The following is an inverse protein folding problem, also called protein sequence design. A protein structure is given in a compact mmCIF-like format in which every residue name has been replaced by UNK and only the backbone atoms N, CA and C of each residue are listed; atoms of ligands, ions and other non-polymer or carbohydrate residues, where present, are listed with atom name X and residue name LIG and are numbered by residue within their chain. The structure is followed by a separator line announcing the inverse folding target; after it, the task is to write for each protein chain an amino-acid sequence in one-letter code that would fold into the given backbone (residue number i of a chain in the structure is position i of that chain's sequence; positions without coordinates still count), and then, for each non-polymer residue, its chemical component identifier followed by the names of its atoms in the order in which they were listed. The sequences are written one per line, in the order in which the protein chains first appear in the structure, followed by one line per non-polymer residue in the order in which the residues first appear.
data_IF_157999892634
#
_entry.id   IF_157999892634
#
_cell.length_a   1.000
_cell.length_b   1.000
_cell.length_c   1.000
_cell.angle_alpha   90.00
_cell.angle_beta   90.00
_cell.angle_gamma   90.00
#
_symmetry.space_group_name_H-M   'P 1'
#
loop_
_entity.id
_entity.type
_entity.pdbx_description
1 polymer ?
#
# COMPACT_ATOMS: atom_id res chain seq x y z
N UNK A 1 -18.94 -20.67 -9.20
CA UNK A 1 -17.81 -19.27 -9.02
C UNK A 1 -18.88 -18.05 -9.17
N UNK A 2 -19.24 -17.32 -7.88
CA UNK A 2 -20.12 -15.85 -8.18
C UNK A 2 -19.44 -15.41 -9.18
N UNK A 3 -20.02 -14.82 -9.83
CA UNK A 3 -19.61 -13.65 -10.77
C UNK A 3 -20.05 -12.08 -10.39
N UNK A 4 -18.81 -11.01 -11.13
CA UNK A 4 -18.94 -9.70 -10.27
C UNK A 4 -19.89 -9.02 -11.60
N UNK A 5 -20.78 -8.21 -11.47
CA UNK A 5 -21.46 -7.40 -12.10
C UNK A 5 -21.26 -7.01 -13.57
N UNK A 6 -19.36 -7.01 -13.48
CA UNK A 6 -18.79 -6.91 -14.71
C UNK A 6 -18.37 -8.41 -15.69
N UNK A 7 -19.14 -9.71 -15.58
CA UNK A 7 -19.28 -10.76 -15.93
C UNK A 7 -18.07 -11.60 -14.92
N UNK A 8 -16.74 -10.78 -14.37
CA UNK A 8 -15.67 -11.99 -14.24
C UNK A 8 -15.66 -12.32 -12.71
N UNK A 9 -15.15 -13.96 -13.12
CA UNK A 9 -15.12 -14.23 -11.43
C UNK A 9 -14.59 -13.38 -10.30
N UNK A 10 -15.28 -13.58 -9.09
CA UNK A 10 -15.10 -12.49 -8.19
C UNK A 10 -13.77 -12.81 -7.65
N UNK A 11 -13.18 -13.56 -7.74
CA UNK A 11 -12.06 -13.70 -7.55
C UNK A 11 -10.86 -13.60 -8.41
N UNK A 12 -10.71 -13.94 -9.68
CA UNK A 12 -10.02 -12.85 -10.51
C UNK A 12 -10.50 -11.49 -10.38
N UNK A 13 -11.88 -11.11 -10.63
CA UNK A 13 -11.50 -9.39 -10.42
C UNK A 13 -10.93 -8.91 -9.14
N UNK A 14 -11.34 -9.81 -7.73
CA UNK A 14 -10.71 -9.45 -6.39
C UNK A 14 -8.97 -9.25 -6.78
N UNK A 15 -8.43 -9.85 -7.53
CA UNK A 15 -7.10 -10.12 -7.81
C UNK A 15 -6.77 -8.66 -8.83
N UNK A 16 -7.15 -8.68 -9.54
CA UNK A 16 -7.50 -7.49 -10.54
C UNK A 16 -7.21 -5.92 -9.34
N UNK A 17 -8.30 -5.95 -8.27
CA UNK A 17 -8.90 -4.78 -7.81
C UNK A 17 -7.33 -4.64 -6.63
N UNK A 18 -6.91 -5.63 -6.17
CA UNK A 18 -5.90 -5.80 -4.67
C UNK A 18 -4.56 -5.51 -6.01
N UNK A 19 -4.14 -5.61 -7.07
CA UNK A 19 -2.87 -5.41 -7.46
C UNK A 19 -3.13 -3.68 -8.08
N UNK A 20 -4.14 -3.25 -8.58
CA UNK A 20 -4.94 -2.14 -8.95
C UNK A 20 -4.71 -1.63 -7.31
N UNK A 21 -4.82 -1.39 -6.52
CA UNK A 21 -4.21 -0.68 -5.39
C UNK A 21 -3.10 -0.83 -4.81
N UNK A 22 -2.36 -1.99 -4.91
CA UNK A 22 -0.60 -1.94 -4.80
C UNK A 22 -0.30 -1.26 -5.30
N UNK A 23 -0.37 -1.01 -6.57
CA UNK A 23 0.55 -0.90 -8.07
C UNK A 23 -0.03 -0.09 -8.49
N UNK A 24 -1.15 0.59 -8.71
CA UNK A 24 -1.94 1.83 -9.47
C UNK A 24 -2.04 3.19 -8.71
N UNK A 25 -1.48 3.23 -7.48
CA UNK A 25 -1.13 4.09 -6.62
C UNK A 25 -2.55 5.03 -6.21
N UNK A 26 -3.00 6.40 -5.87
CA UNK A 26 -4.12 6.43 -5.46
C UNK A 26 -5.10 7.08 -6.32
N UNK A 27 -5.07 7.36 -7.44
CA UNK A 27 -6.28 7.42 -8.55
C UNK A 27 -6.82 5.86 -8.35
N UNK A 28 -5.83 5.02 -9.17
CA UNK A 28 -6.27 3.99 -8.95
C UNK A 28 -7.42 3.42 -7.63
N UNK A 29 -6.85 3.64 -6.59
CA UNK A 29 -6.76 2.89 -5.43
C UNK A 29 -8.59 3.37 -5.30
N UNK A 30 -8.52 4.71 -5.59
CA UNK A 30 -9.75 5.37 -5.38
C UNK A 30 -10.72 4.95 -6.05
N UNK A 31 -10.59 5.15 -7.69
CA UNK A 31 -11.54 4.57 -8.57
C UNK A 31 -12.21 2.90 -8.28
N UNK A 32 -10.90 1.98 -7.88
CA UNK A 32 -11.64 0.58 -8.07
C UNK A 32 -12.33 0.35 -6.51
N UNK A 33 -11.77 1.12 -5.29
CA UNK A 33 -12.38 0.56 -4.03
C UNK A 33 -13.99 1.49 -4.38
N UNK A 34 -14.23 2.52 -4.63
CA UNK A 34 -15.39 3.25 -5.16
C UNK A 34 -16.42 2.57 -5.55
N UNK A 35 -15.27 1.92 -6.93
CA UNK A 35 -16.46 0.91 -7.63
C UNK A 35 -17.03 -0.26 -6.83
N UNK A 36 -15.83 -1.01 -6.62
CA UNK A 36 -16.17 -1.88 -5.76
C UNK A 36 -17.35 -1.87 -4.67
N UNK A 37 -17.11 -0.99 -3.60
CA UNK A 37 -17.86 -0.55 -2.70
C UNK A 37 -19.59 -0.27 -2.85
N UNK A 38 -19.87 0.85 -3.89
CA UNK A 38 -20.96 1.39 -4.64
C UNK A 38 -21.45 0.39 -5.03
N UNK A 39 -21.29 -0.51 -6.13
CA UNK A 39 -21.47 -1.25 -7.30
C UNK A 39 -21.43 -2.71 -6.87
N UNK A 40 -20.56 -3.28 -6.49
CA UNK A 40 -20.53 -4.49 -6.34
C UNK A 40 -21.39 -5.02 -5.49
N UNK A 41 -21.76 -6.52 -4.97
CA UNK A 41 -22.80 -7.02 -3.65
C UNK A 41 -21.92 -8.08 -3.30
N UNK A 42 -20.43 -8.90 -3.18
CA UNK A 42 -19.97 -9.52 -3.03
C UNK A 42 -19.27 -9.13 -1.87
N UNK A 43 -19.42 -9.28 -0.69
CA UNK A 43 -19.01 -8.98 0.74
C UNK A 43 -17.61 -9.40 0.95
N UNK A 44 -17.10 -10.60 0.48
CA UNK A 44 -15.49 -10.77 0.46
C UNK A 44 -14.84 -9.40 -0.52
N UNK A 45 -15.50 -9.34 -1.94
CA UNK A 45 -14.86 -8.40 -2.50
C UNK A 45 -14.76 -7.08 -1.78
N UNK A 46 -15.79 -6.86 -1.46
CA UNK A 46 -15.81 -5.41 -0.80
C UNK A 46 -14.68 -5.57 0.47
N UNK A 47 -14.88 -6.64 1.51
CA UNK A 47 -13.66 -6.26 2.43
C UNK A 47 -12.28 -6.66 1.77
N UNK A 48 -11.94 -7.43 0.66
CA UNK A 48 -10.60 -7.34 0.51
C UNK A 48 -10.61 -6.63 -0.31
N UNK A 49 -11.09 -5.44 -0.93
CA UNK A 49 -10.83 -4.30 -1.28
C UNK A 49 -10.28 -3.18 -0.40
N UNK A 50 -11.29 -3.06 0.74
CA UNK A 50 -10.77 -2.45 1.47
C UNK A 50 -9.49 -2.31 2.50
N UNK A 51 -9.57 -4.32 2.62
CA UNK A 51 -8.13 -4.47 3.30
C UNK A 51 -6.96 -4.42 2.64
N UNK A 52 -6.70 -4.03 1.49
CA UNK A 52 -6.19 -3.74 0.51
C UNK A 52 -5.53 -1.73 0.61
N UNK A 53 -7.02 -1.51 0.85
CA UNK A 53 -6.46 0.13 0.64
C UNK A 53 -6.28 0.39 2.14
N UNK A 54 -6.50 -0.51 2.95
CA UNK A 54 -5.71 0.08 4.49
C UNK A 54 -4.45 -0.67 4.83
N UNK A 55 -3.95 -1.04 4.06
CA UNK A 55 -2.91 -2.31 3.64
C UNK A 55 -1.73 -0.63 3.11
N UNK A 56 -2.29 -0.52 2.11
CA UNK A 56 -1.62 0.37 1.64
C UNK A 56 -1.08 1.44 2.65
N UNK A 57 -1.83 2.27 2.63
CA UNK A 57 -1.99 3.68 3.65
C UNK A 57 -1.44 2.99 4.94
N UNK A 58 -1.56 1.97 5.70
CA UNK A 58 -0.47 2.09 6.98
C UNK A 58 0.44 1.67 6.63
N UNK A 59 1.22 0.92 5.33
CA UNK A 59 2.72 0.99 4.66
C UNK A 59 3.55 2.21 3.97
N UNK A 60 2.16 3.38 3.39
CA UNK A 60 2.72 4.53 3.37
C UNK A 60 2.81 5.51 4.38
N UNK A 61 2.23 5.02 5.66
CA UNK A 61 1.96 6.02 6.55
C UNK A 61 4.13 5.57 7.80
N UNK A 62 4.11 4.17 7.77
CA UNK A 62 5.39 4.08 8.18
C UNK A 62 6.53 4.55 6.97
N UNK A 63 6.11 4.40 6.35
CA UNK A 63 7.65 4.94 5.08
C UNK A 63 7.66 6.05 4.87
N UNK A 64 6.71 6.87 5.39
CA UNK A 64 6.68 8.62 5.64
C UNK A 64 6.76 8.51 7.52
N UNK A 65 6.68 8.17 8.40
CA UNK A 65 7.61 8.40 9.67
C UNK A 65 8.80 7.91 9.78
N UNK A 66 9.27 6.61 8.64
CA UNK A 66 10.92 6.84 8.89
C UNK A 66 11.34 7.75 7.96
N UNK A 67 11.02 8.36 7.03
CA UNK A 67 11.39 9.10 5.52
C UNK A 67 11.77 10.74 6.40
N UNK A 68 10.93 11.04 7.23
CA UNK A 68 10.90 12.44 7.78
C UNK A 68 12.63 12.68 8.41
N UNK A 69 13.42 11.78 8.37
CA UNK A 69 14.88 11.46 9.29
C UNK A 69 15.37 12.00 8.26
N UNK A 70 15.39 11.36 6.53
CA UNK A 70 16.54 11.31 5.82
C UNK A 70 16.44 12.71 5.11
N UNK A 71 14.92 13.08 4.94
CA UNK A 71 14.14 14.34 4.04
C UNK A 71 14.65 15.95 4.82
N UNK A 72 14.49 15.64 6.94
CA UNK A 72 14.91 16.49 7.26
C UNK A 72 17.02 16.94 7.15
N UNK A 73 17.46 15.46 7.29
CA UNK A 73 18.86 15.23 7.21
C UNK A 73 19.49 16.09 5.74
N UNK A 74 18.52 15.70 4.94
CA UNK A 74 19.03 15.84 3.26
C UNK A 74 18.98 17.83 2.94
N UNK A 75 17.85 18.53 3.31
CA UNK A 75 17.15 19.57 3.57
C UNK A 75 18.40 20.19 4.54
N UNK A 76 19.30 19.67 5.79
CA UNK A 76 20.07 20.39 6.26
C UNK A 76 21.42 20.52 5.37
N UNK A 77 21.98 19.59 4.86
CA UNK A 77 22.89 19.28 3.99
C UNK A 77 23.00 20.45 2.72
N UNK A 78 21.68 20.50 2.34
CA UNK A 78 21.02 20.94 1.07
C UNK A 78 21.81 22.59 1.45
N UNK A 79 21.08 23.14 2.52
CA UNK A 79 21.04 24.38 3.00
C UNK A 79 22.47 24.60 3.08
N UNK A 80 23.48 24.04 4.17
CA UNK A 80 24.64 24.06 4.36
C UNK A 80 25.08 24.99 3.33
N UNK A 81 25.42 23.19 1.92
CA UNK A 81 26.15 23.40 0.72
C UNK A 81 25.39 24.74 -0.05
N UNK A 82 24.36 25.68 0.14
CA UNK A 82 23.99 26.73 -0.55
C UNK A 82 25.21 27.54 0.37
N UNK A 83 25.58 27.57 1.11
CA UNK A 83 26.08 28.51 1.73
C UNK A 83 27.81 28.50 1.21
N UNK A 84 28.77 27.47 0.25
CA UNK A 84 29.23 27.45 0.05
C UNK A 84 30.34 26.75 0.45
N UNK A 85 29.78 25.50 1.78
CA UNK A 85 30.52 24.64 2.42
C UNK A 85 30.02 23.17 1.12
N UNK A 86 31.35 22.04 1.39
CA UNK A 86 31.03 21.06 0.33
C UNK A 86 31.18 20.08 1.46
N UNK A 87 29.95 19.56 1.84
CA UNK A 87 29.62 18.05 2.79
C UNK A 87 29.26 17.23 1.53
N UNK A 88 29.92 16.46 1.14
CA UNK A 88 29.39 15.01 0.65
C UNK A 88 29.50 13.83 1.45
N UNK A 89 27.76 13.74 1.47
CA UNK A 89 27.69 12.02 2.10
C UNK A 89 26.65 12.27 3.26
N UNK A 90 25.68 11.82 3.28
CA UNK A 90 24.72 11.51 4.63
C UNK A 90 24.43 10.22 4.96
N UNK A 91 25.37 10.01 5.12
CA UNK A 91 25.24 8.11 5.91
C UNK A 91 24.12 8.22 6.58
N UNK A 92 23.34 9.25 7.44
CA UNK A 92 22.29 9.14 7.97
C UNK A 92 20.87 8.62 6.96
N UNK A 93 20.94 9.62 5.81
CA UNK A 93 20.23 9.46 5.18
C UNK A 93 20.19 8.28 4.57
N UNK A 94 21.41 7.75 4.10
CA UNK A 94 21.41 6.38 3.28
C UNK A 94 21.20 5.36 4.33
N UNK A 95 21.01 5.45 5.63
CA UNK A 95 20.38 3.87 6.66
C UNK A 95 18.78 4.28 6.32
N UNK A 96 18.38 5.51 6.78
CA UNK A 96 17.14 5.66 6.76
C UNK A 96 15.89 5.25 5.25
N UNK A 97 16.57 5.98 4.25
CA UNK A 97 16.34 5.42 3.08
C UNK A 97 16.35 3.66 2.69
N UNK A 98 17.50 2.83 3.04
CA UNK A 98 17.24 1.42 3.18
C UNK A 98 16.12 1.24 3.94
N UNK A 99 16.11 1.83 5.38
CA UNK A 99 14.91 0.99 6.07
C UNK A 99 13.63 1.32 5.27
N UNK A 100 13.08 2.37 4.65
CA UNK A 100 12.11 2.78 3.88
C UNK A 100 12.39 1.73 2.30
N UNK A 101 13.26 1.22 1.92
CA UNK A 101 12.97 0.48 0.89
C UNK A 101 13.11 -0.77 1.44
N UNK A 102 13.26 -1.25 2.72
CA UNK A 102 12.67 -2.71 3.10
C UNK A 102 11.85 -2.42 3.60
N UNK A 103 10.91 -1.34 3.73
CA UNK A 103 9.56 -1.24 4.12
C UNK A 103 8.58 -1.71 2.51
N UNK A 104 9.15 -0.77 2.08
CA UNK A 104 8.44 -0.78 0.57
C UNK A 104 8.53 -2.69 0.17
N UNK A 105 9.69 -2.95 -0.01
CA UNK A 105 9.70 -4.59 -0.51
C UNK A 105 8.72 -5.26 0.67
N UNK A 106 8.70 -4.99 1.41
CA UNK A 106 7.50 -5.72 2.46
C UNK A 106 6.45 -5.54 2.09
N UNK A 107 6.12 -4.13 1.96
CA UNK A 107 4.33 -4.08 1.19
C UNK A 107 4.47 -4.93 -0.09
N UNK A 108 5.01 -4.73 -1.10
CA UNK A 108 5.29 -5.45 -2.08
C UNK A 108 4.63 -6.93 -2.47
N UNK A 109 5.45 -7.57 -1.14
CA UNK A 109 5.18 -9.12 -0.88
C UNK A 109 3.86 -9.43 -0.20
N UNK A 110 3.99 -8.56 0.75
CA UNK A 110 2.21 -8.03 1.27
C UNK A 110 1.00 -8.88 0.30
N UNK A 111 1.65 -7.76 -0.74
CA UNK A 111 0.41 -7.62 -1.84
C UNK A 111 0.47 -8.33 -2.91
N UNK A 112 1.68 -9.26 -3.56
CA UNK A 112 1.55 -10.07 -4.45
C UNK A 112 0.82 -10.97 -3.62
N UNK A 113 1.24 -11.58 -2.33
CA UNK A 113 0.78 -12.62 -1.61
C UNK A 113 -0.93 -12.32 -1.29
N UNK A 114 -1.67 -11.22 -1.60
CA UNK A 114 -2.87 -10.48 -1.28
C UNK A 114 -3.40 -11.47 -2.78
N UNK A 115 -2.51 -11.06 -3.90
CA UNK A 115 -3.35 -11.14 -5.22
C UNK A 115 -3.33 -12.45 -5.49
N UNK A 116 -2.47 -13.45 -4.93
CA UNK A 116 -2.54 -15.07 -4.98
C UNK A 116 -3.29 -15.78 -4.53
N UNK A 117 -3.72 -14.99 -3.06
CA UNK A 117 -4.93 -15.71 -2.76
C UNK A 117 -6.43 -15.17 -2.98
N UNK A 118 -6.02 -13.73 -3.57
CA UNK A 118 -7.41 -13.49 -4.01
C UNK A 118 -8.27 -14.14 -5.07
N UNK A 119 -7.29 -15.06 -6.15
CA UNK A 119 -7.84 -16.00 -6.97
C UNK A 119 -8.80 -17.19 -6.31
N UNK A 120 -8.22 -17.26 -5.28
CA UNK A 120 -9.23 -18.41 -4.66
C UNK A 120 -10.03 -17.92 -3.54
N UNK A 121 -10.57 -16.91 -3.65
CA UNK A 121 -11.42 -15.53 -2.28
C UNK A 121 -10.80 -16.13 -0.77
N UNK A 122 -9.39 -16.20 -1.22
CA UNK A 122 -8.59 -16.25 0.62
C UNK A 122 -8.26 -14.57 0.62
N UNK A 123 -7.95 -15.12 2.30
CA UNK A 123 -6.85 -13.48 1.98
C UNK A 123 -5.49 -13.85 3.21
N UNK A 124 -4.76 -13.22 3.42
CA UNK A 124 -3.37 -12.97 4.46
C UNK A 124 -3.83 -12.31 5.73
N UNK A 125 -4.18 -13.65 6.77
CA UNK A 125 -4.23 -12.27 7.79
C UNK A 125 -3.04 -11.00 8.31
N UNK A 126 -3.37 -10.17 8.39
CA UNK A 126 -2.54 -8.73 8.39
C UNK A 126 -2.84 -8.27 10.09
N UNK A 127 -3.13 -8.51 10.93
CA UNK A 127 -3.69 -8.73 12.75
C UNK A 127 -3.76 -7.15 12.69
N UNK A 128 -3.27 -5.99 12.21
CA UNK A 128 -3.16 -4.50 12.66
C UNK A 128 -4.37 -3.79 11.83
N UNK A 129 -4.44 -4.52 10.22
CA UNK A 129 -5.13 -4.25 9.87
C UNK A 129 -6.79 -4.65 9.61
N UNK A 130 -6.57 -5.94 9.58
CA UNK A 130 -7.76 -6.49 10.10
C UNK A 130 -8.58 -5.78 11.14
N UNK A 131 -8.43 -5.59 12.10
CA UNK A 131 -8.92 -5.38 13.09
C UNK A 131 -9.37 -4.06 13.02
N UNK A 132 -8.54 -3.30 11.85
CA UNK A 132 -9.04 -1.95 10.98
C UNK A 132 -10.32 -1.44 10.42
N UNK A 133 -10.06 -2.63 9.39
CA UNK A 133 -11.32 -3.03 8.89
C UNK A 133 -12.82 -3.77 9.51
N UNK A 134 -12.38 -4.51 10.30
CA UNK A 134 -13.54 -5.15 10.78
C UNK A 134 -14.67 -4.37 12.04
N UNK A 135 -13.93 -3.46 12.58
CA UNK A 135 -14.40 -2.22 13.43
C UNK A 135 -15.15 -1.36 12.40
N UNK A 136 -15.15 -1.63 11.19
CA UNK A 136 -15.79 -0.10 10.50
C UNK A 136 -16.68 -0.74 9.30
N UNK A 137 -16.63 -2.06 9.15
CA UNK A 137 -17.38 -3.01 7.89
C UNK A 137 -18.08 -3.88 8.58
#
# INVERSE_FOLDING_TARGET
MEKTKLGLPVGLFGAFAIAAVGFGGYVATALVVGYVLLMEENTWLKKAVVKAAATMVFFDFLIALVGIIPDAADWVVSLINTFGADIYGNFVSDIFNLVCRVLSICEDIIFIGLIFKALNQGTIAIPFVDGLVEKNM
#
